data_IF_183768126488
#
_entry.id   IF_183768126488
#
_cell.length_a   1.000
_cell.length_b   1.000
_cell.length_c   1.000
_cell.angle_alpha   90.00
_cell.angle_beta   90.00
_cell.angle_gamma   90.00
#
_symmetry.space_group_name_H-M   'P 1'
#
loop_
_entity.id
_entity.type
_entity.pdbx_description
1 polymer ?
#
# COMPACT_ATOMS: atom_id res chain seq x y z
N UNK A 1 -5.69 7.04 30.04
CA UNK A 1 -5.85 6.93 28.73
C UNK A 1 -4.32 7.97 28.16
N UNK A 2 -4.70 7.34 26.71
CA UNK A 2 -3.36 7.50 26.15
C UNK A 2 -3.22 7.96 24.68
N UNK A 3 -2.98 8.86 23.97
CA UNK A 3 -2.92 9.16 23.35
C UNK A 3 -1.63 8.69 22.34
N UNK A 4 -2.28 8.17 21.46
CA UNK A 4 -1.10 7.31 20.58
C UNK A 4 -0.14 8.86 19.64
N UNK A 5 0.88 9.44 20.21
CA UNK A 5 1.57 10.43 19.89
C UNK A 5 2.36 9.94 18.44
N UNK A 6 2.22 10.92 17.76
CA UNK A 6 2.63 10.15 16.24
C UNK A 6 4.08 9.67 15.62
N UNK A 7 4.76 10.19 16.82
CA UNK A 7 6.05 8.93 16.91
C UNK A 7 5.83 7.74 17.27
N UNK A 8 4.89 7.25 17.98
CA UNK A 8 4.63 5.84 18.22
C UNK A 8 3.78 5.15 16.72
N UNK A 9 2.98 6.35 16.47
CA UNK A 9 2.62 5.71 15.08
C UNK A 9 3.34 5.57 13.89
N UNK A 10 3.95 6.83 13.52
CA UNK A 10 5.14 6.80 12.79
C UNK A 10 6.00 4.94 12.93
N UNK A 11 6.44 4.97 14.10
CA UNK A 11 7.57 3.94 14.78
C UNK A 11 6.72 2.34 14.15
N UNK A 12 5.18 2.44 14.54
CA UNK A 12 4.54 1.33 14.22
C UNK A 12 4.09 1.32 12.97
N UNK A 13 3.73 1.74 12.30
CA UNK A 13 3.85 2.01 10.49
C UNK A 13 5.26 1.27 10.04
N UNK A 14 6.24 1.93 10.04
CA UNK A 14 7.54 1.94 9.68
C UNK A 14 8.11 0.39 9.76
N UNK A 15 7.57 -0.51 11.16
CA UNK A 15 7.89 -1.56 12.09
C UNK A 15 7.24 -2.34 10.87
N UNK A 16 5.59 -1.99 10.03
CA UNK A 16 5.20 -3.21 9.41
C UNK A 16 5.27 -3.33 8.16
N UNK A 17 6.13 -2.29 7.69
CA UNK A 17 6.10 -2.00 6.37
C UNK A 17 7.71 -3.06 6.26
N UNK A 18 8.42 -2.77 7.41
CA UNK A 18 9.80 -3.06 7.75
C UNK A 18 9.90 -4.81 7.67
N UNK A 19 8.65 -5.10 8.36
CA UNK A 19 8.33 -6.69 8.71
C UNK A 19 8.00 -7.35 7.41
N UNK A 20 7.30 -6.71 5.99
CA UNK A 20 7.11 -7.32 5.29
C UNK A 20 6.27 -8.61 5.53
N UNK A 21 5.17 -8.84 6.77
CA UNK A 21 4.60 -10.09 6.77
C UNK A 21 3.21 -10.00 6.40
N UNK A 22 2.29 -10.74 6.03
CA UNK A 22 1.40 -10.28 5.52
C UNK A 22 -0.11 -10.04 6.09
N UNK A 23 0.13 -10.36 7.50
CA UNK A 23 -0.87 -9.65 8.44
C UNK A 23 -0.17 -7.60 8.76
N UNK A 24 0.83 -7.59 8.73
CA UNK A 24 1.66 -6.10 8.50
C UNK A 24 1.26 -4.87 7.33
N UNK A 25 0.86 -6.20 6.47
CA UNK A 25 0.45 -5.24 5.05
C UNK A 25 -0.62 -5.10 5.53
N UNK A 26 -1.57 -5.98 5.89
CA UNK A 26 -3.33 -5.80 6.20
C UNK A 26 -3.16 -5.01 6.66
N UNK A 27 -2.17 -4.75 8.05
CA UNK A 27 -2.76 -3.31 9.39
C UNK A 27 -2.36 -1.68 8.30
N UNK A 28 -1.69 -2.03 7.54
CA UNK A 28 -1.17 -0.80 6.20
C UNK A 28 -2.37 -0.57 5.52
N UNK A 29 -3.10 -1.63 5.13
CA UNK A 29 -3.68 -1.31 4.00
C UNK A 29 -5.39 -0.95 5.00
N UNK A 30 -5.39 -1.64 6.04
CA UNK A 30 -6.47 -1.27 6.86
C UNK A 30 -6.60 0.60 7.37
N UNK A 31 -5.44 0.60 7.47
CA UNK A 31 -5.46 2.10 7.94
C UNK A 31 -5.87 3.18 6.87
N UNK A 32 -5.88 3.04 5.73
CA UNK A 32 -6.31 3.60 5.10
C UNK A 32 -7.48 3.68 4.51
N UNK A 33 -8.43 2.38 5.37
CA UNK A 33 -9.69 2.28 5.18
C UNK A 33 -10.55 3.46 6.04
N UNK A 34 -9.72 3.26 7.35
CA UNK A 34 -9.79 3.64 8.64
C UNK A 34 -9.79 5.34 8.55
N UNK A 35 -9.08 5.85 8.18
CA UNK A 35 -8.76 7.22 7.90
C UNK A 35 -8.26 7.88 6.75
N UNK A 36 -8.88 9.15 6.43
CA UNK A 36 -8.83 9.91 5.15
C UNK A 36 -8.41 11.00 5.25
N UNK A 37 -7.20 11.27 6.37
CA UNK A 37 -6.74 12.26 6.69
C UNK A 37 -5.38 12.19 5.93
N UNK A 38 -4.50 13.60 5.34
CA UNK A 38 -3.27 13.13 4.38
C UNK A 38 -1.77 12.52 4.97
N UNK A 39 -2.01 13.22 5.96
CA UNK A 39 -0.91 12.51 6.86
C UNK A 39 -0.71 10.92 7.13
N UNK A 40 -1.91 10.09 7.23
CA UNK A 40 -2.19 9.00 7.64
C UNK A 40 -1.42 7.75 6.55
N UNK A 41 -2.26 9.38 4.89
CA UNK A 41 -2.34 8.33 3.71
C UNK A 41 -0.91 8.26 3.07
N UNK A 42 -0.07 9.40 3.74
CA UNK A 42 1.38 9.56 3.17
C UNK A 42 2.30 8.81 3.92
N UNK A 43 2.04 8.05 5.27
CA UNK A 43 2.66 7.82 6.10
C UNK A 43 2.57 5.96 5.16
N UNK A 44 1.37 5.31 5.36
CA UNK A 44 0.92 4.47 4.92
C UNK A 44 1.43 3.94 3.58
N UNK A 45 1.69 4.77 2.29
CA UNK A 45 2.60 4.64 1.69
C UNK A 45 3.74 4.58 1.63
N UNK A 46 4.51 5.68 2.40
CA UNK A 46 6.09 5.44 2.53
C UNK A 46 6.07 3.52 3.47
N UNK A 47 5.31 3.57 4.08
CA UNK A 47 5.23 2.12 5.16
C UNK A 47 5.27 1.35 3.99
N UNK A 48 4.37 1.31 2.99
CA UNK A 48 4.33 0.00 2.14
C UNK A 48 5.47 -0.12 1.15
N UNK A 49 6.29 1.56 1.00
CA UNK A 49 7.41 1.12 -0.01
C UNK A 49 8.36 0.33 0.66
N UNK A 50 8.75 0.40 2.06
CA UNK A 50 9.40 -0.70 3.00
C UNK A 50 9.00 -1.99 2.93
N UNK A 51 8.51 -2.52 2.22
CA UNK A 51 8.32 -4.00 2.39
C UNK A 51 9.05 -4.46 1.06
N UNK A 52 9.92 -5.42 1.42
CA UNK A 52 10.84 -6.09 0.80
C UNK A 52 10.75 -7.64 0.75
N UNK A 53 9.71 -8.47 1.13
CA UNK A 53 9.41 -9.82 1.82
C UNK A 53 8.65 -10.12 0.31
N UNK A 54 8.42 -11.55 0.02
CA UNK A 54 8.03 -12.84 -1.36
C UNK A 54 6.55 -12.12 -0.75
N UNK A 55 6.12 -12.60 0.60
CA UNK A 55 5.03 -12.97 1.54
C UNK A 55 4.14 -11.36 1.54
N UNK A 56 4.98 -10.15 1.48
CA UNK A 56 4.44 -9.27 1.73
C UNK A 56 3.92 -8.55 0.25
N UNK A 57 4.75 -8.74 -0.93
CA UNK A 57 4.87 -8.76 -2.44
C UNK A 57 3.31 -9.53 -2.98
N UNK A 58 3.13 -10.40 -2.48
CA UNK A 58 2.41 -11.15 -3.16
C UNK A 58 0.74 -10.58 -2.20
N UNK A 59 1.01 -10.27 -0.97
CA UNK A 59 -0.34 -9.60 -0.36
C UNK A 59 -0.51 -8.31 -1.03
N UNK A 60 0.62 -7.34 -1.72
CA UNK A 60 -0.03 -6.33 -2.17
C UNK A 60 -0.02 -6.88 -3.26
N UNK A 61 0.28 -7.61 -4.41
CA UNK A 61 -0.45 -7.82 -5.07
C UNK A 61 -2.08 -9.20 -5.35
N UNK A 62 -2.08 -9.03 -4.34
CA UNK A 62 -3.57 -9.42 -3.92
C UNK A 62 -4.39 -8.09 -3.41
N UNK A 63 -3.93 -6.71 -3.28
CA UNK A 63 -4.45 -5.65 -2.62
C UNK A 63 -4.81 -5.14 -4.15
N UNK A 64 -4.25 -5.44 -4.61
CA UNK A 64 -4.13 -4.76 -6.57
C UNK A 64 -5.21 -4.80 -7.38
N UNK A 65 -5.83 -6.21 -6.90
CA UNK A 65 -6.67 -6.97 -8.17
C UNK A 65 -8.12 -7.15 -6.82
N UNK A 66 -7.97 -7.32 -5.65
CA UNK A 66 -9.18 -7.31 -5.18
C UNK A 66 -9.21 -6.76 -3.74
N UNK A 67 -8.90 -5.60 -3.42
CA UNK A 67 -8.66 -4.68 -2.90
C UNK A 67 -9.95 -3.09 -2.88
N UNK A 68 -10.18 -2.68 -2.22
CA UNK A 68 -11.23 -0.99 -2.83
C UNK A 68 -10.12 -0.23 -3.30
N UNK A 69 -10.90 0.23 -3.88
CA UNK A 69 -10.49 1.45 -5.11
C UNK A 69 -9.09 2.15 -4.65
N UNK A 70 -8.92 2.30 -3.15
CA UNK A 70 -8.38 3.02 -2.81
C UNK A 70 -6.92 2.36 -2.31
N UNK A 71 -7.13 1.03 -1.57
CA UNK A 71 -6.28 0.00 -1.87
C UNK A 71 -5.57 -0.55 -3.04
N UNK A 72 -6.15 -0.82 -4.30
CA UNK A 72 -5.63 -0.90 -5.17
C UNK A 72 -5.01 0.07 -5.76
N UNK A 73 -5.22 1.58 -5.60
CA UNK A 73 -4.28 2.43 -6.01
C UNK A 73 -3.15 2.45 -5.46
N UNK A 74 -2.94 2.56 -3.98
CA UNK A 74 -1.71 2.67 -3.30
C UNK A 74 -1.11 0.68 -3.60
N UNK A 75 -1.15 -0.01 -3.83
CA UNK A 75 -1.06 -1.59 -4.02
C UNK A 75 -0.37 -0.60 -5.71
N UNK A 76 -0.47 -0.32 -6.51
CA UNK A 76 -0.22 0.01 -7.97
C UNK A 76 0.83 0.80 -7.59
N UNK A 77 0.86 2.13 -6.87
CA UNK A 77 1.83 2.96 -6.35
C UNK A 77 3.13 2.41 -5.92
N UNK A 78 3.02 1.20 -5.35
CA UNK A 78 3.94 0.02 -5.18
C UNK A 78 4.86 -0.24 -6.05
N UNK A 79 3.94 -1.01 -7.14
CA UNK A 79 4.57 -1.64 -8.31
C UNK A 79 4.74 -1.08 -9.55
N UNK A 80 4.55 0.32 -9.24
CA UNK A 80 4.56 1.31 -10.32
C UNK A 80 6.56 1.94 -10.21
N UNK A 81 6.91 1.79 -8.89
CA UNK A 81 8.11 2.35 -8.48
C UNK A 81 8.80 1.40 -8.38
N UNK A 82 8.57 -0.12 -8.73
CA UNK A 82 9.36 -0.79 -8.75
C UNK A 82 9.43 -1.04 -10.52
N UNK A 83 8.94 -0.59 -11.51
CA UNK A 83 8.51 -0.98 -12.54
C UNK A 83 7.92 -2.20 -13.28
N UNK A 84 7.19 -2.58 -12.13
CA UNK A 84 6.28 -3.96 -12.86
C UNK A 84 5.11 -3.34 -13.64
N UNK A 85 5.93 -3.30 -14.98
CA UNK A 85 4.62 -2.53 -16.05
C UNK A 85 3.46 -3.82 -16.28
N UNK A 86 4.01 -5.04 -16.81
CA UNK A 86 3.15 -6.16 -16.83
C UNK A 86 1.98 -6.28 -15.63
N UNK A 87 2.01 -6.18 -14.83
CA UNK A 87 1.11 -6.26 -13.56
C UNK A 87 0.49 -4.92 -14.10
N UNK A 88 1.19 -3.53 -13.98
CA UNK A 88 0.15 -2.98 -13.75
C UNK A 88 -0.98 -2.70 -15.15
N UNK A 89 -0.32 -3.05 -16.46
CA UNK A 89 -1.06 -3.51 -17.72
C UNK A 89 -2.06 -4.42 -17.61
N UNK A 90 -1.93 -5.37 -16.74
CA UNK A 90 -3.12 -5.99 -16.32
C UNK A 90 -4.03 -5.87 -15.21
N UNK A 91 -3.67 -4.76 -14.56
CA UNK A 91 -4.81 -4.14 -13.77
C UNK A 91 -5.44 -3.49 -14.13
N UNK A 92 -5.03 -2.66 -15.27
CA UNK A 92 -5.64 -1.54 -15.97
C UNK A 92 -6.64 -1.65 -16.93
N UNK A 93 -6.35 -3.10 -17.45
CA UNK A 93 -7.08 -4.40 -18.39
C UNK A 93 -8.52 -5.10 -17.93
N UNK A 94 -7.98 -5.17 -16.40
CA UNK A 94 -9.23 -5.56 -15.89
C UNK A 94 -10.00 -4.85 -15.00
N UNK A 95 -9.65 -3.80 -15.03
CA UNK A 95 -10.42 -1.90 -14.61
C UNK A 95 -10.06 -1.80 -13.31
N UNK A 96 -9.30 -2.74 -12.43
CA UNK A 96 -9.03 -2.18 -11.19
C UNK A 96 -8.32 -1.15 -10.50
N UNK A 97 -7.38 -0.37 -12.00
CA UNK A 97 -6.78 1.01 -11.93
C UNK A 97 -6.82 1.91 -13.23
N UNK A 98 -7.05 2.76 -13.38
CA UNK A 98 -7.23 3.46 -14.53
C UNK A 98 -5.71 4.07 -15.30
N UNK A 99 -5.47 4.28 -16.07
CA UNK A 99 -3.92 4.56 -16.97
C UNK A 99 -3.32 5.54 -16.07
N UNK A 100 -4.52 6.35 -15.76
CA UNK A 100 -2.82 7.48 -15.14
C UNK A 100 -2.77 7.06 -13.86
N UNK A 101 -3.40 5.96 -13.46
CA UNK A 101 -2.51 5.34 -11.57
C UNK A 101 -1.54 4.49 -12.64
N UNK A 102 -1.85 3.81 -13.17
CA UNK A 102 -0.79 2.93 -13.66
C UNK A 102 0.53 3.57 -14.79
N UNK A 103 0.42 4.81 -15.26
CA UNK A 103 1.46 5.74 -16.07
C UNK A 103 1.85 6.83 -15.79
N UNK A 104 0.78 7.58 -14.98
CA UNK A 104 1.48 8.87 -15.02
C UNK A 104 2.18 8.78 -13.88
N UNK A 105 3.36 9.91 -13.55
CA UNK A 105 4.30 10.11 -12.72
C UNK A 105 3.89 10.57 -11.46
#
# INVERSE_FOLDING_TARGET
MHTINPINRYASFVGWGNSGKTEDVDRLMDALALSDDLATTKLVDYALGLVDTREGRARLHHYLFHGSQQQSNFAALYFKRRGLVDLLDEAVALGRIDERQAYSK
#
